data_IF_477595870112
#
_entry.id   IF_477595870112
#
_cell.length_a   1.000
_cell.length_b   1.000
_cell.length_c   1.000
_cell.angle_alpha   90.00
_cell.angle_beta   90.00
_cell.angle_gamma   90.00
#
_symmetry.space_group_name_H-M   'P 1'
#
loop_
_entity.id
_entity.type
_entity.pdbx_description
1 polymer ?
#
# COMPACT_ATOMS: atom_id res chain seq x y z
N UNK A 1 -15.68 23.62 13.94
CA UNK A 1 -16.47 22.85 13.30
C UNK A 1 -16.09 24.06 11.92
N UNK A 2 -15.59 23.27 10.76
CA UNK A 2 -15.50 24.26 9.82
C UNK A 2 -16.53 24.63 9.37
N UNK A 3 -16.76 25.88 8.16
CA UNK A 3 -17.85 26.05 7.32
C UNK A 3 -17.94 25.10 6.08
N UNK A 4 -19.08 24.44 5.85
CA UNK A 4 -19.42 24.02 4.21
C UNK A 4 -18.66 24.87 3.42
N UNK A 5 -17.44 23.99 2.33
CA UNK A 5 -16.73 24.43 1.56
C UNK A 5 -17.88 24.69 0.23
N UNK A 6 -17.77 26.06 -0.45
CA UNK A 6 -18.53 26.60 -1.71
C UNK A 6 -18.41 25.19 -2.76
N UNK A 7 -19.51 24.24 -3.24
CA UNK A 7 -19.63 23.61 -4.42
C UNK A 7 -18.27 23.54 -5.26
N UNK A 8 -18.12 24.53 -5.95
CA UNK A 8 -16.83 24.67 -6.68
C UNK A 8 -15.69 24.35 -5.85
N UNK A 9 -14.98 24.71 -4.82
CA UNK A 9 -14.20 24.47 -4.06
C UNK A 9 -14.11 22.90 -3.93
N UNK A 10 -14.88 22.23 -3.94
CA UNK A 10 -15.06 21.14 -3.67
C UNK A 10 -14.76 19.89 -4.75
N UNK A 11 -14.98 20.69 -6.18
CA UNK A 11 -14.83 20.24 -7.12
C UNK A 11 -13.16 20.37 -7.24
N UNK A 12 -13.22 21.79 -7.48
CA UNK A 12 -11.15 22.03 -7.01
C UNK A 12 -10.65 20.74 -6.86
N UNK A 13 -10.65 20.64 -5.04
CA UNK A 13 -10.08 19.82 -4.32
C UNK A 13 -10.00 18.47 -5.13
N UNK A 14 -10.89 18.22 -5.83
CA UNK A 14 -11.13 16.51 -6.52
C UNK A 14 -9.87 16.37 -7.55
N UNK A 15 -10.01 17.88 -8.30
CA UNK A 15 -9.36 18.28 -9.36
C UNK A 15 -7.90 18.24 -9.20
N UNK A 16 -7.46 18.81 -8.34
CA UNK A 16 -6.04 19.40 -7.29
C UNK A 16 -5.42 17.37 -7.04
N UNK A 17 -6.53 17.12 -6.63
CA UNK A 17 -5.84 15.60 -5.96
C UNK A 17 -5.83 14.30 -6.81
N UNK A 18 -6.73 14.66 -7.98
CA UNK A 18 -7.06 13.33 -9.32
C UNK A 18 -6.04 13.95 -10.20
N UNK A 19 -6.24 15.26 -10.23
CA UNK A 19 -5.27 15.60 -11.81
C UNK A 19 -3.45 15.19 -12.11
N UNK A 20 -2.50 15.10 -11.11
CA UNK A 20 -1.70 14.76 -10.70
C UNK A 20 -1.46 12.89 -10.65
N UNK A 21 -2.03 12.41 -10.00
CA UNK A 21 -2.50 10.88 -10.34
C UNK A 21 -2.53 10.31 -11.60
N UNK A 22 -3.32 10.99 -12.44
CA UNK A 22 -4.01 11.09 -13.59
C UNK A 22 -2.44 11.43 -14.56
N UNK A 23 -1.86 12.22 -14.23
CA UNK A 23 -0.82 12.77 -15.10
C UNK A 23 0.46 11.82 -15.11
N UNK A 24 0.71 11.23 -13.65
CA UNK A 24 1.82 10.21 -13.42
C UNK A 24 1.72 8.67 -14.45
N UNK A 25 0.27 8.56 -13.96
CA UNK A 25 0.24 7.02 -14.88
C UNK A 25 -0.18 7.15 -15.92
N UNK A 26 -0.78 8.23 -16.52
CA UNK A 26 -0.59 8.06 -18.23
C UNK A 26 0.44 8.59 -18.77
N UNK A 27 1.78 9.11 -17.84
CA UNK A 27 3.46 8.79 -18.21
C UNK A 27 3.40 7.94 -18.18
N UNK A 28 3.66 6.96 -17.27
CA UNK A 28 4.34 5.95 -16.76
C UNK A 28 3.89 5.14 -17.91
N UNK A 29 2.25 4.85 -18.31
CA UNK A 29 1.45 3.96 -19.16
C UNK A 29 2.51 4.52 -20.64
N UNK A 30 2.80 5.58 -21.48
CA UNK A 30 3.03 6.33 -22.67
C UNK A 30 4.65 5.88 -22.66
N UNK A 31 4.94 5.40 -21.50
CA UNK A 31 6.51 5.07 -21.40
C UNK A 31 7.02 3.36 -22.15
N UNK A 32 5.77 2.71 -21.08
CA UNK A 32 5.59 0.83 -21.25
C UNK A 32 4.61 0.89 -22.70
N UNK A 33 3.86 1.34 -23.03
CA UNK A 33 2.99 1.05 -24.38
C UNK A 33 3.30 2.16 -25.01
N UNK A 34 4.03 3.09 -25.60
CA UNK A 34 4.08 3.49 -26.62
C UNK A 34 5.94 3.66 -26.93
N UNK A 35 6.32 3.30 -25.73
CA UNK A 35 8.18 3.83 -26.12
C UNK A 35 8.63 2.72 -25.71
N UNK A 36 8.21 1.58 -25.53
CA UNK A 36 8.52 0.38 -25.05
C UNK A 36 9.97 0.14 -24.66
N UNK A 37 9.76 0.94 -22.97
CA UNK A 37 10.17 0.59 -22.00
C UNK A 37 9.91 -0.41 -21.12
N UNK A 38 10.69 -1.58 -20.80
CA UNK A 38 10.82 -2.61 -20.53
C UNK A 38 10.03 -2.35 -19.01
N UNK A 39 8.91 -2.99 -18.14
CA UNK A 39 8.66 -2.88 -17.19
C UNK A 39 9.85 -3.78 -16.20
N UNK A 40 10.69 -2.68 -15.64
CA UNK A 40 11.19 -2.94 -14.26
C UNK A 40 11.09 -4.41 -13.68
N UNK A 41 11.99 -5.80 -14.02
CA UNK A 41 11.78 -6.87 -13.34
C UNK A 41 12.02 -6.85 -11.98
N UNK A 42 11.29 -6.88 -11.39
CA UNK A 42 11.09 -6.57 -9.24
C UNK A 42 11.83 -7.92 -9.46
N UNK A 43 13.33 -7.68 -9.14
CA UNK A 43 13.80 -8.73 -8.54
C UNK A 43 12.93 -9.71 -7.60
N UNK A 44 12.76 -11.05 -8.36
CA UNK A 44 12.00 -12.19 -7.15
C UNK A 44 13.49 -12.52 -6.75
N UNK A 45 13.98 -11.88 -5.92
CA UNK A 45 14.67 -12.42 -4.86
C UNK A 45 13.45 -12.83 -3.73
N UNK A 46 13.16 -14.00 -4.34
CA UNK A 46 11.91 -14.55 -3.36
C UNK A 46 13.67 -15.50 -1.84
N UNK A 47 14.51 -14.47 -1.66
CA UNK A 47 15.37 -14.99 -0.53
C UNK A 47 14.20 -14.61 0.84
N UNK A 48 13.21 -16.17 1.09
CA UNK A 48 12.63 -16.88 2.30
C UNK A 48 11.92 -15.19 3.09
N UNK A 49 10.17 -15.87 2.67
CA UNK A 49 9.66 -15.09 3.65
C UNK A 49 10.14 -15.24 5.33
N UNK A 50 10.62 -16.41 5.50
CA UNK A 50 10.99 -16.69 6.50
C UNK A 50 12.83 -16.07 7.03
N UNK A 51 13.75 -15.72 6.48
CA UNK A 51 14.95 -14.72 6.25
C UNK A 51 14.27 -13.14 7.01
N UNK A 52 13.55 -12.55 6.28
CA UNK A 52 12.57 -11.89 6.16
C UNK A 52 12.22 -11.11 7.62
N UNK A 53 11.85 -12.63 8.26
CA UNK A 53 10.33 -12.58 9.40
C UNK A 53 12.09 -12.65 10.25
N UNK A 54 12.67 -13.50 10.17
CA UNK A 54 14.19 -13.69 11.22
C UNK A 54 15.15 -12.37 11.09
N UNK A 55 15.16 -11.54 10.43
CA UNK A 55 16.27 -10.30 10.16
C UNK A 55 14.75 -9.64 10.65
N UNK A 56 13.39 -9.28 10.79
CA UNK A 56 12.81 -8.48 11.29
C UNK A 56 12.74 -8.42 12.38
N UNK A 57 12.39 -10.05 12.75
CA UNK A 57 12.52 -10.65 14.86
C UNK A 57 13.80 -9.89 15.78
N UNK A 58 14.99 -9.79 14.56
CA UNK A 58 15.89 -8.83 15.59
C UNK A 58 15.89 -7.37 15.78
N UNK A 59 15.06 -6.68 14.94
CA UNK A 59 15.27 -5.18 14.44
C UNK A 59 13.59 -4.81 15.14
N UNK A 60 13.45 -5.37 16.47
CA UNK A 60 12.11 -4.70 17.32
C UNK A 60 11.15 -4.99 16.82
N UNK A 61 10.51 -6.18 16.06
CA UNK A 61 8.56 -6.58 16.01
C UNK A 61 8.10 -5.99 14.83
N UNK A 62 7.18 -6.50 15.05
CA UNK A 62 6.37 -6.32 13.18
C UNK A 62 4.88 -5.50 14.43
N UNK A 63 4.70 -4.36 14.03
CA UNK A 63 3.50 -3.51 14.93
C UNK A 63 2.21 -4.42 14.42
N UNK A 64 2.09 -5.50 13.95
CA UNK A 64 0.46 -5.55 13.51
C UNK A 64 0.20 -6.77 13.74
N UNK A 65 1.11 -7.68 14.65
CA UNK A 65 0.49 -9.07 15.26
C UNK A 65 -1.15 -8.77 15.70
N UNK A 66 -2.13 -9.80 14.75
CA UNK A 66 -3.07 -9.93 15.17
C UNK A 66 -3.32 -10.60 16.17
N UNK A 67 -3.73 -9.48 17.18
CA UNK A 67 -4.38 -9.67 18.82
C UNK A 67 -5.91 -10.37 18.51
N UNK A 68 -6.10 -11.59 18.09
CA UNK A 68 -6.84 -12.70 18.05
C UNK A 68 -6.99 -13.85 17.88
N UNK A 69 -5.51 -14.68 17.97
CA UNK A 69 -5.45 -15.66 18.00
C UNK A 69 -4.98 -16.63 18.91
N UNK A 70 -5.71 -15.89 20.73
CA UNK A 70 -5.67 -16.59 21.66
C UNK A 70 -7.16 -17.12 22.04
N UNK A 71 -8.19 -16.63 21.83
CA UNK A 71 -9.37 -16.89 22.13
C UNK A 71 -10.20 -18.14 21.79
N UNK A 72 -9.90 -18.89 21.60
CA UNK A 72 -10.20 -20.00 20.24
C UNK A 72 -9.69 -21.45 21.11
N UNK A 73 -8.51 -21.38 22.04
CA UNK A 73 -8.12 -22.49 22.66
C UNK A 73 -8.67 -22.79 23.68
N UNK A 74 -8.97 -22.04 24.48
CA UNK A 74 -9.47 -21.76 25.70
C UNK A 74 -10.73 -22.64 26.58
N UNK A 75 -11.63 -22.80 25.58
CA UNK A 75 -13.24 -23.61 25.48
C UNK A 75 -12.97 -25.14 24.88
N UNK A 76 -11.99 -25.76 24.49
CA UNK A 76 -12.06 -27.50 24.23
C UNK A 76 -11.19 -27.82 25.60
N UNK A 77 -12.10 -27.97 26.26
CA UNK A 77 -11.48 -28.74 27.28
C UNK A 77 -12.47 -28.37 28.66
N UNK A 78 -13.76 -28.69 28.61
CA UNK A 78 -14.29 -29.22 30.01
C UNK A 78 -15.80 -30.24 29.78
#
# INVERSE_FOLDING_TARGET
MGSPLHPDAKRLRTIIISFPLLVVTSAILYRRAYLGEEQRKIPRDVTDSRIAHERIGQVGGVPWELQGKDSQEATVNK
#
